data_IF_266023035125
#
_entry.id   IF_266023035125
#
_cell.length_a   1.000
_cell.length_b   1.000
_cell.length_c   1.000
_cell.angle_alpha   90.00
_cell.angle_beta   90.00
_cell.angle_gamma   90.00
#
_symmetry.space_group_name_H-M   'P 1'
#
loop_
_entity.id
_entity.type
_entity.pdbx_description
1 polymer ?
#
# COMPACT_ATOMS: atom_id res chain seq x y z
N UNK A 1 16.42 -14.57 20.94
CA UNK A 1 15.59 -15.32 21.77
C UNK A 1 13.66 -15.57 20.77
N UNK A 2 13.73 -16.76 20.69
CA UNK A 2 12.19 -16.97 20.30
C UNK A 2 11.43 -16.96 21.47
N UNK A 3 10.14 -15.96 21.79
CA UNK A 3 9.45 -16.59 22.81
C UNK A 3 8.64 -17.64 23.03
N UNK A 4 8.82 -18.64 23.85
CA UNK A 4 7.97 -19.83 23.65
C UNK A 4 6.68 -19.46 24.28
N UNK A 5 6.42 -18.83 24.83
CA UNK A 5 4.60 -17.73 24.75
C UNK A 5 4.19 -17.55 23.37
N UNK A 6 5.17 -17.14 22.05
CA UNK A 6 4.33 -16.99 20.78
C UNK A 6 4.09 -17.97 20.27
N UNK A 7 4.64 -19.19 20.64
CA UNK A 7 4.61 -20.55 19.81
C UNK A 7 3.36 -20.88 20.35
N UNK A 8 3.44 -20.73 22.07
CA UNK A 8 1.76 -21.27 22.47
C UNK A 8 0.74 -20.93 21.98
N UNK A 9 0.52 -19.13 22.15
CA UNK A 9 -0.63 -18.92 21.46
C UNK A 9 -1.19 -18.97 19.74
N UNK A 10 -0.28 -19.13 19.75
CA UNK A 10 -0.08 -19.41 18.29
C UNK A 10 -0.67 -20.71 17.82
N UNK A 11 -0.59 -21.58 18.26
CA UNK A 11 -1.79 -22.76 18.19
C UNK A 11 -2.24 -23.69 18.90
N UNK A 12 -3.44 -24.87 18.17
CA UNK A 12 -4.16 -25.29 19.23
C UNK A 12 -4.82 -24.42 20.48
N UNK A 13 -4.61 -25.00 21.58
CA UNK A 13 -5.47 -24.88 22.85
C UNK A 13 -5.54 -22.96 23.39
N UNK A 14 -4.33 -22.65 22.98
CA UNK A 14 -4.22 -21.21 23.58
C UNK A 14 -4.81 -20.46 22.02
N UNK A 15 -4.96 -20.42 21.48
CA UNK A 15 -5.84 -19.71 20.15
C UNK A 15 -7.27 -19.73 20.66
N UNK A 16 -8.15 -20.55 21.23
CA UNK A 16 -9.20 -20.58 21.77
C UNK A 16 -9.65 -19.84 23.15
N UNK A 17 -8.35 -20.22 24.14
CA UNK A 17 -8.54 -19.77 25.43
C UNK A 17 -8.27 -17.93 25.08
N UNK A 18 -7.47 -17.19 24.34
CA UNK A 18 -7.15 -15.95 23.94
C UNK A 18 -8.28 -15.16 23.04
N UNK A 19 -9.13 -16.38 22.26
CA UNK A 19 -10.42 -15.94 21.68
C UNK A 19 -11.48 -15.88 22.98
N UNK A 20 -11.45 -16.62 24.24
CA UNK A 20 -12.67 -16.14 24.98
C UNK A 20 -11.77 -15.33 25.87
N UNK A 21 -11.08 -14.68 25.62
CA UNK A 21 -10.44 -13.90 27.02
C UNK A 21 -10.68 -12.67 25.83
N UNK A 22 -11.26 -12.23 24.57
CA UNK A 22 -11.17 -11.52 23.81
C UNK A 22 -9.56 -10.69 23.32
N UNK A 23 -9.02 -11.67 23.68
CA UNK A 23 -7.33 -11.39 23.49
C UNK A 23 -6.76 -11.03 21.83
N UNK A 24 -6.57 -9.95 21.42
CA UNK A 24 -6.05 -9.54 20.23
C UNK A 24 -4.86 -10.53 19.81
N UNK A 25 -5.49 -11.38 18.96
CA UNK A 25 -4.77 -12.45 17.97
C UNK A 25 -3.39 -11.88 16.97
N UNK A 26 -2.29 -11.59 17.01
CA UNK A 26 -1.38 -11.00 16.18
C UNK A 26 -1.32 -11.87 15.26
N UNK A 27 -1.31 -11.28 14.02
CA UNK A 27 -1.69 -11.59 12.57
C UNK A 27 0.35 -12.17 12.24
N UNK A 28 0.11 -13.41 11.63
CA UNK A 28 1.41 -13.99 10.89
C UNK A 28 1.90 -12.91 9.48
N UNK A 29 2.64 -12.02 9.47
CA UNK A 29 3.03 -11.09 8.84
C UNK A 29 4.16 -11.69 7.68
N UNK A 30 3.79 -11.76 6.85
CA UNK A 30 4.61 -12.44 5.24
C UNK A 30 5.99 -11.21 5.52
N UNK A 31 6.98 -12.08 5.37
CA UNK A 31 8.21 -11.31 5.23
C UNK A 31 9.35 -11.58 3.99
N UNK A 32 9.79 -11.04 3.42
CA UNK A 32 10.44 -11.17 2.20
C UNK A 32 11.06 -12.28 2.26
N UNK A 33 11.44 -13.35 1.14
CA UNK A 33 12.62 -14.36 0.52
C UNK A 33 12.71 -14.07 -0.11
N UNK A 34 13.81 -14.12 -1.07
CA UNK A 34 14.09 -14.34 -2.00
C UNK A 34 13.60 -15.46 -3.25
N UNK A 35 13.50 -15.07 -4.36
CA UNK A 35 12.95 -16.04 -5.18
C UNK A 35 11.49 -15.42 -4.82
N UNK A 36 10.87 -15.35 -3.90
CA UNK A 36 9.13 -15.40 -3.88
C UNK A 36 8.37 -14.59 -4.88
N UNK A 37 7.40 -14.78 -5.00
CA UNK A 37 6.54 -13.74 -5.84
C UNK A 37 6.52 -12.00 -4.94
N UNK A 38 6.76 -11.21 -5.71
CA UNK A 38 6.26 -9.69 -5.22
C UNK A 38 4.94 -9.53 -4.46
N UNK A 39 3.89 -9.69 -4.85
CA UNK A 39 2.49 -9.95 -4.70
C UNK A 39 2.38 -11.40 -4.30
N UNK A 40 1.72 -12.32 -3.30
CA UNK A 40 0.91 -13.32 -3.17
C UNK A 40 -0.46 -12.85 -3.89
N UNK A 41 -0.85 -13.13 -5.08
CA UNK A 41 -2.25 -12.72 -5.28
C UNK A 41 -2.60 -11.49 -7.13
N UNK A 42 -3.24 -11.47 -7.57
CA UNK A 42 -3.53 -10.21 -8.25
C UNK A 42 -3.81 -8.54 -7.58
N UNK A 43 -3.09 -7.95 -8.12
CA UNK A 43 -2.86 -6.33 -7.94
C UNK A 43 -4.13 -5.66 -8.47
N UNK A 44 -5.15 -5.08 -7.92
CA UNK A 44 -6.25 -3.76 -8.26
C UNK A 44 -5.86 -2.92 -8.29
N UNK A 45 -5.58 -1.85 -9.40
CA UNK A 45 -4.92 -0.93 -9.47
C UNK A 45 -6.49 0.17 -9.89
N UNK A 46 -6.66 1.28 -9.09
CA UNK A 46 -7.89 2.07 -9.22
C UNK A 46 -7.18 3.22 -9.85
N UNK A 47 -8.20 4.36 -10.54
CA UNK A 47 -8.00 5.77 -10.38
C UNK A 47 -8.81 6.23 -9.66
N UNK A 48 -8.59 7.87 -9.69
CA UNK A 48 -9.78 8.77 -9.23
C UNK A 48 -11.05 8.80 -9.83
N UNK A 49 -11.96 9.37 -9.34
CA UNK A 49 -13.48 9.58 -10.23
C UNK A 49 -13.72 7.89 -10.48
N UNK A 50 -14.28 7.45 -11.54
CA UNK A 50 -14.71 6.34 -11.77
C UNK A 50 -13.91 4.93 -12.20
N UNK A 51 -12.64 5.00 -11.28
CA UNK A 51 -12.09 4.01 -11.05
C UNK A 51 -10.56 3.99 -12.05
N UNK A 52 -10.85 4.88 -13.49
CA UNK A 52 -9.35 5.23 -14.04
C UNK A 52 -8.83 6.38 -14.39
N UNK A 53 -7.94 6.62 -14.85
CA UNK A 53 -6.91 8.19 -14.97
C UNK A 53 -5.95 7.50 -15.76
N UNK A 54 -5.35 8.45 -16.61
CA UNK A 54 -3.58 8.51 -17.19
C UNK A 54 -2.78 7.65 -16.25
N UNK A 55 -2.48 8.47 -15.02
CA UNK A 55 -1.72 7.68 -13.96
C UNK A 55 -1.87 6.68 -13.77
N UNK A 56 -3.48 6.24 -13.54
CA UNK A 56 -3.50 4.66 -13.17
C UNK A 56 -3.24 3.71 -14.23
N UNK A 57 -3.22 4.06 -15.74
CA UNK A 57 -2.72 3.31 -16.67
C UNK A 57 -1.44 2.94 -17.09
N UNK A 58 -0.77 4.25 -16.78
CA UNK A 58 0.85 4.38 -16.56
C UNK A 58 1.29 3.40 -15.44
N UNK A 59 0.95 3.05 -14.06
CA UNK A 59 1.06 2.31 -13.07
C UNK A 59 0.51 0.98 -13.63
N UNK A 60 -0.67 0.89 -14.14
CA UNK A 60 -0.71 -0.38 -14.18
C UNK A 60 0.35 -1.27 -15.72
N UNK A 61 0.53 -0.69 -16.11
CA UNK A 61 1.29 -1.13 -17.28
C UNK A 61 3.02 -1.31 -16.71
N UNK A 62 3.52 -0.65 -16.06
CA UNK A 62 4.32 -0.73 -14.98
C UNK A 62 4.58 -1.76 -14.23
N UNK A 63 3.06 -2.03 -13.31
CA UNK A 63 3.01 -3.36 -12.56
C UNK A 63 3.38 -4.61 -13.97
N UNK A 64 2.42 -4.63 -14.77
CA UNK A 64 2.27 -6.03 -15.49
C UNK A 64 3.76 -6.35 -16.16
N UNK A 65 4.89 -5.28 -16.46
CA UNK A 65 6.03 -5.62 -16.58
C UNK A 65 6.68 -6.31 -15.44
N UNK A 66 6.72 -6.14 -14.13
CA UNK A 66 6.95 -6.80 -13.23
C UNK A 66 6.50 -8.65 -13.28
N UNK A 67 5.76 -8.60 -14.40
CA UNK A 67 5.55 -9.73 -14.40
C UNK A 67 3.71 -10.07 -13.14
N UNK A 68 3.02 -9.02 -13.07
CA UNK A 68 2.21 -8.85 -11.89
C UNK A 68 0.99 -8.88 -12.57
N UNK A 69 -0.28 -10.22 -11.72
CA UNK A 69 -1.22 -9.95 -12.47
C UNK A 69 -1.63 -8.87 -12.07
N UNK A 70 -2.29 -7.79 -12.91
CA UNK A 70 -3.26 -6.64 -12.47
C UNK A 70 -4.30 -6.47 -13.27
N UNK A 71 -5.26 -5.91 -12.06
CA UNK A 71 -7.11 -6.23 -12.37
C UNK A 71 -7.41 -4.51 -12.48
N UNK A 72 -8.28 -4.03 -13.16
CA UNK A 72 -8.67 -2.86 -13.24
C UNK A 72 -10.03 -2.67 -12.89
N UNK A 73 -10.83 -4.12 -12.25
CA UNK A 73 -11.92 -4.38 -11.79
C UNK A 73 -12.32 -5.29 -10.63
N UNK A 74 -12.64 -5.45 -9.55
CA UNK A 74 -12.46 -6.61 -8.68
C UNK A 74 -13.58 -7.55 -9.13
N UNK A 75 -12.93 -8.78 -9.56
CA UNK A 75 -13.78 -10.14 -9.40
C UNK A 75 -14.22 -10.70 -7.99
N UNK A 76 -15.54 -11.10 -8.62
CA UNK A 76 -16.12 -11.85 -7.15
C UNK A 76 -15.20 -13.01 -6.74
N UNK A 77 -15.57 -12.71 -5.05
CA UNK A 77 -14.72 -13.68 -4.45
C UNK A 77 -13.18 -14.18 -4.74
N UNK A 78 -12.69 -13.61 -5.80
CA UNK A 78 -10.89 -13.80 -5.89
C UNK A 78 -10.11 -12.77 -4.90
N UNK A 79 -9.34 -13.69 -4.51
CA UNK A 79 -8.65 -13.06 -3.32
C UNK A 79 -7.23 -11.90 -3.82
N UNK A 80 -7.49 -10.78 -3.50
CA UNK A 80 -6.21 -10.01 -4.36
C UNK A 80 -5.22 -9.83 -3.10
N UNK A 81 -4.08 -9.70 -3.70
CA UNK A 81 -2.79 -9.52 -3.05
C UNK A 81 -2.11 -8.03 -2.64
N UNK A 82 -3.27 -7.21 -3.34
CA UNK A 82 -2.56 -5.76 -3.37
C UNK A 82 -3.88 -4.86 -3.66
N UNK A 83 -4.05 -3.97 -2.55
CA UNK A 83 -5.01 -2.61 -4.05
C UNK A 83 -3.81 -1.38 -4.20
N UNK A 84 -4.22 -0.77 -4.96
CA UNK A 84 -3.12 0.47 -5.56
C UNK A 84 -4.36 1.59 -6.04
N UNK A 85 -4.20 2.62 -5.03
CA UNK A 85 -5.52 3.87 -5.57
C UNK A 85 -4.54 5.38 -5.84
N UNK A 86 -4.77 5.58 -7.25
CA UNK A 86 -4.15 6.73 -7.89
C UNK A 86 -4.99 7.62 -8.11
N UNK A 87 -5.12 8.71 -6.67
CA UNK A 87 -5.22 9.89 -6.44
C UNK A 87 -4.85 11.41 -6.94
N UNK A 88 -3.95 10.80 -8.17
CA UNK A 88 -3.61 12.00 -8.84
C UNK A 88 -4.22 13.06 -9.21
N UNK A 89 -5.64 12.80 -9.50
CA UNK A 89 -6.56 13.91 -10.04
C UNK A 89 -7.23 14.39 -8.94
N UNK A 90 -7.44 13.81 -7.52
CA UNK A 90 -7.98 14.25 -7.15
C UNK A 90 -7.70 15.85 -6.63
N UNK A 91 -8.28 16.59 -6.17
CA UNK A 91 -8.34 17.88 -6.04
C UNK A 91 -8.58 17.97 -4.44
N UNK A 92 -10.31 18.35 -4.59
CA UNK A 92 -10.79 18.45 -3.04
C UNK A 92 -11.25 17.35 -2.52
N UNK A 93 -11.38 17.35 -0.96
CA UNK A 93 -11.97 16.26 -0.12
C UNK A 93 -13.11 15.18 -0.71
N UNK A 94 -14.03 15.85 -0.79
CA UNK A 94 -15.38 15.32 -1.46
C UNK A 94 -15.49 14.37 -2.79
N UNK A 95 -14.35 14.47 -3.37
CA UNK A 95 -13.76 13.83 -4.44
C UNK A 95 -13.12 12.57 -3.98
N UNK A 96 -12.86 11.94 -3.05
CA UNK A 96 -12.41 10.97 -2.47
C UNK A 96 -13.70 9.85 -2.48
N UNK A 97 -14.75 10.49 -2.84
CA UNK A 97 -15.49 9.70 -2.71
C UNK A 97 -15.92 8.91 -3.31
N UNK A 98 -15.35 8.80 -4.93
CA UNK A 98 -15.69 8.17 -5.73
C UNK A 98 -14.38 6.88 -5.62
N UNK A 99 -13.13 7.24 -5.89
CA UNK A 99 -12.22 6.19 -5.70
C UNK A 99 -12.47 5.17 -4.32
N UNK A 100 -13.07 5.81 -2.97
CA UNK A 100 -13.55 4.67 -1.75
C UNK A 100 -14.33 4.10 -2.22
N UNK A 101 -15.57 4.46 -2.66
CA UNK A 101 -16.97 3.44 -3.44
C UNK A 101 -16.08 2.32 -4.05
N UNK A 102 -15.71 2.57 -5.09
CA UNK A 102 -14.93 1.45 -5.74
C UNK A 102 -14.15 0.57 -5.81
N UNK A 103 -13.01 0.95 -4.56
CA UNK A 103 -12.64 0.15 -3.82
C UNK A 103 -13.34 -0.42 -2.15
N UNK A 104 -13.99 0.15 -1.93
CA UNK A 104 -14.78 -0.67 -0.98
C UNK A 104 -15.21 -2.27 -1.10
N UNK A 105 -15.86 -2.18 -2.05
CA UNK A 105 -16.54 -4.07 -2.54
C UNK A 105 -14.79 -4.49 -2.08
N UNK A 106 -13.81 -4.60 -2.58
CA UNK A 106 -12.46 -5.23 -2.75
C UNK A 106 -11.87 -5.63 -1.95
N UNK A 107 -12.20 -4.40 -0.27
CA UNK A 107 -11.85 -4.55 1.09
C UNK A 107 -11.59 -6.14 1.52
N UNK A 108 -13.05 -6.54 1.13
CA UNK A 108 -13.13 -7.77 1.76
C UNK A 108 -12.35 -8.94 1.45
N UNK A 109 -12.31 -8.87 -0.11
CA UNK A 109 -11.25 -9.87 -0.84
C UNK A 109 -10.17 -10.14 -0.67
N UNK A 110 -9.63 -8.88 -0.17
CA UNK A 110 -8.42 -8.39 0.17
C UNK A 110 -7.69 -9.19 0.96
N UNK A 111 -6.67 -10.32 0.74
CA UNK A 111 -5.73 -11.04 1.73
C UNK A 111 -5.05 -9.84 2.71
N UNK A 112 -4.52 -10.60 4.25
CA UNK A 112 -3.80 -9.85 5.02
C UNK A 112 -2.51 -8.83 3.71
N UNK A 113 -2.91 -7.85 3.26
CA UNK A 113 -2.04 -7.68 1.83
C UNK A 113 -1.69 -5.96 2.46
N UNK A 114 -1.42 -5.68 1.35
CA UNK A 114 -0.58 -4.18 1.23
C UNK A 114 -1.65 -3.10 0.25
N UNK A 115 -1.91 -1.83 0.93
CA UNK A 115 -2.53 -0.71 0.56
C UNK A 115 -1.62 -0.06 0.21
N UNK A 116 -1.78 0.36 -0.96
CA UNK A 116 -0.70 1.76 -1.48
C UNK A 116 -1.65 3.16 -2.02
N UNK A 117 -1.71 3.56 -1.53
CA UNK A 117 -1.88 5.47 -2.42
C UNK A 117 -1.28 6.54 -2.72
N UNK A 118 -1.64 7.09 -3.72
CA UNK A 118 -0.79 8.17 -4.05
C UNK A 118 -1.63 9.55 -3.82
N UNK A 119 -0.88 11.05 -3.55
CA UNK A 119 -1.98 12.15 -3.64
C UNK A 119 -0.95 12.88 -3.92
N UNK A 120 -1.47 14.12 -5.01
CA UNK A 120 -0.68 15.26 -4.69
C UNK A 120 -0.26 15.69 -3.39
N UNK A 121 0.54 16.45 -3.63
CA UNK A 121 1.07 18.22 -2.50
C UNK A 121 -0.30 18.72 -1.98
N UNK A 122 -0.28 19.53 -0.93
CA UNK A 122 -1.22 20.55 -0.98
C UNK A 122 -0.51 22.20 -1.41
N UNK A 123 -1.44 22.80 -1.86
CA UNK A 123 -0.68 24.49 -2.75
C UNK A 123 0.13 25.23 -1.78
N UNK A 124 -0.01 24.81 -0.14
CA UNK A 124 0.18 25.77 1.08
C UNK A 124 -0.55 24.79 2.29
N UNK A 125 0.82 25.67 3.28
CA UNK A 125 0.37 25.06 4.77
C UNK A 125 -0.45 25.88 5.46
N UNK A 126 -2.02 25.29 5.83
CA UNK A 126 -2.96 26.07 6.44
C UNK A 126 -2.49 26.80 7.60
N UNK A 127 -3.28 28.13 7.57
CA UNK A 127 -2.90 28.82 8.91
C UNK A 127 -3.79 28.46 9.59
N UNK A 128 -3.13 28.69 11.54
CA UNK A 128 -3.44 28.00 12.32
C UNK A 128 -4.37 28.77 13.22
N UNK A 129 -5.00 27.90 13.25
CA UNK A 129 -6.80 27.98 13.79
C UNK A 129 -8.23 27.64 12.93
N UNK A 130 -8.14 26.96 11.80
CA UNK A 130 -9.10 26.15 11.10
C UNK A 130 -9.40 25.19 11.73
N UNK A 131 -10.89 25.01 12.24
CA UNK A 131 -11.13 23.83 12.49
C UNK A 131 -10.37 23.11 11.40
N UNK A 132 -10.13 21.78 12.15
CA UNK A 132 -9.46 20.86 11.61
C UNK A 132 -10.44 19.56 11.43
N UNK A 133 -11.41 19.63 9.85
CA UNK A 133 -11.15 18.54 9.12
C UNK A 133 -10.30 17.87 9.02
N UNK A 134 -10.03 16.57 9.03
CA UNK A 134 -9.15 15.35 8.50
C UNK A 134 -8.67 16.03 7.60
N UNK A 135 -7.49 15.96 7.35
CA UNK A 135 -6.63 16.30 5.47
C UNK A 135 -7.15 15.49 5.15
N UNK A 136 -7.58 15.42 3.55
CA UNK A 136 -7.65 14.57 2.66
C UNK A 136 -6.85 13.48 2.70
N UNK A 137 -5.70 13.14 2.94
CA UNK A 137 -4.71 12.89 3.64
C UNK A 137 -5.27 11.60 4.48
N UNK A 138 -5.66 12.50 5.58
CA UNK A 138 -5.93 11.52 7.11
C UNK A 138 -7.04 10.78 6.89
N UNK A 139 -8.05 11.12 5.98
CA UNK A 139 -9.08 10.64 5.27
C UNK A 139 -8.45 9.38 4.69
N UNK A 140 -8.05 9.13 2.98
CA UNK A 140 -6.93 8.30 2.61
C UNK A 140 -6.56 7.31 3.73
N UNK A 141 -5.97 7.98 4.46
CA UNK A 141 -5.10 7.05 5.82
C UNK A 141 -6.18 6.02 6.76
N UNK A 142 -7.07 7.07 6.85
CA UNK A 142 -7.86 5.84 7.57
C UNK A 142 -9.14 4.84 7.18
N UNK A 143 -9.31 5.53 5.85
CA UNK A 143 -9.61 4.09 5.01
C UNK A 143 -9.30 3.62 4.84
N UNK A 144 -7.81 3.37 3.96
CA UNK A 144 -6.49 2.25 4.11
C UNK A 144 -6.54 1.20 5.03
N UNK A 145 -6.42 1.75 6.66
CA UNK A 145 -6.41 1.36 7.67
C UNK A 145 -7.40 0.25 7.74
N UNK A 146 -8.65 0.90 8.06
CA UNK A 146 -10.20 0.26 8.27
C UNK A 146 -10.18 -0.88 7.57
N UNK A 147 -9.44 -1.48 6.36
CA UNK A 147 -10.23 -2.73 5.47
C UNK A 147 -9.23 -3.74 6.26
N UNK A 148 -7.90 -3.83 6.64
CA UNK A 148 -6.62 -4.85 7.10
C UNK A 148 -6.14 -4.55 7.79
N UNK A 149 -7.08 -5.29 9.11
CA UNK A 149 -6.10 -5.49 10.39
C UNK A 149 -4.59 -6.24 10.28
N UNK A 150 -3.48 -5.76 10.85
CA UNK A 150 -2.34 -6.15 10.22
C UNK A 150 -2.01 -6.23 8.67
N UNK A 151 -2.64 -5.38 7.78
CA UNK A 151 -2.18 -5.39 6.24
C UNK A 151 -0.86 -4.01 6.90
N UNK A 152 -0.24 -4.24 5.85
CA UNK A 152 0.63 -2.70 5.52
C UNK A 152 0.71 -1.85 4.48
N UNK A 153 0.05 -0.90 5.21
CA UNK A 153 -0.26 0.49 4.11
C UNK A 153 0.57 1.46 4.23
N UNK A 154 1.29 2.16 2.29
CA UNK A 154 1.80 2.78 3.04
C UNK A 154 1.31 3.84 1.93
N UNK A 155 1.19 5.06 2.18
CA UNK A 155 1.03 6.56 1.57
C UNK A 155 2.16 7.49 0.93
N UNK A 156 2.29 7.67 -0.35
CA UNK A 156 2.86 8.54 -1.25
C UNK A 156 2.23 9.97 -1.30
N UNK A 157 3.15 10.65 -1.12
CA UNK A 157 3.10 11.94 -1.42
C UNK A 157 4.64 12.71 -2.52
N UNK A 158 4.30 13.13 -3.47
CA UNK A 158 4.95 13.95 -4.55
C UNK A 158 4.30 15.55 -4.29
N UNK A 159 6.06 16.50 -4.08
CA UNK A 159 5.72 17.41 -4.99
C UNK A 159 5.27 17.51 -5.72
N UNK A 160 4.65 19.31 -6.40
CA UNK A 160 3.90 19.35 -7.16
C UNK A 160 4.69 19.11 -8.70
N UNK A 161 6.16 19.13 -8.37
CA UNK A 161 7.22 19.50 -9.56
C UNK A 161 8.21 18.38 -9.47
N UNK A 162 8.04 17.31 -10.01
CA UNK A 162 9.46 16.11 -9.98
C UNK A 162 8.62 15.03 -10.11
N UNK A 163 7.97 14.34 -9.46
CA UNK A 163 8.13 12.83 -9.54
C UNK A 163 6.64 12.41 -10.00
N UNK A 164 6.72 11.97 -11.35
CA UNK A 164 5.53 11.46 -11.90
C UNK A 164 4.89 10.14 -11.16
N UNK A 165 3.92 9.68 -11.50
CA UNK A 165 2.90 8.26 -11.27
C UNK A 165 4.19 6.99 -11.32
N UNK A 166 5.21 7.20 -12.52
CA UNK A 166 5.92 5.68 -13.31
C UNK A 166 7.68 6.47 -12.85
N UNK A 167 7.74 7.60 -12.50
CA UNK A 167 9.26 7.88 -12.04
C UNK A 167 9.47 6.47 -11.01
N UNK A 168 11.03 6.83 -11.12
CA UNK A 168 12.00 5.45 -10.86
C UNK A 168 11.73 5.53 -9.56
N UNK A 169 11.87 6.68 -8.97
CA UNK A 169 11.88 7.02 -7.25
C UNK A 169 10.38 6.46 -6.74
N UNK A 170 9.27 6.66 -7.14
CA UNK A 170 7.70 6.21 -7.10
C UNK A 170 8.16 4.79 -7.13
N UNK A 171 8.38 4.09 -8.73
CA UNK A 171 8.37 2.39 -8.45
C UNK A 171 9.39 1.92 -7.88
N UNK A 172 10.25 2.58 -6.86
CA UNK A 172 11.07 1.94 -6.15
C UNK A 172 10.41 2.49 -4.71
N UNK A 173 9.71 3.23 -4.14
CA UNK A 173 8.98 2.46 -3.13
C UNK A 173 7.82 1.88 -3.27
N UNK A 174 6.98 2.00 -4.36
CA UNK A 174 6.36 1.34 -4.69
C UNK A 174 6.15 -0.34 -4.15
N UNK A 175 7.51 -0.57 -5.26
CA UNK A 175 8.13 -2.00 -4.87
C UNK A 175 8.74 -2.33 -3.54
N UNK A 176 9.16 -1.29 -2.35
CA UNK A 176 9.10 -1.85 -1.05
C UNK A 176 7.99 -2.04 -0.73
N UNK A 177 6.64 -1.10 -1.11
CA UNK A 177 5.51 -1.25 -0.08
C UNK A 177 4.79 -2.66 -0.62
N UNK A 178 5.17 -3.36 -1.86
CA UNK A 178 3.85 -4.48 -2.54
C UNK A 178 5.06 -5.45 -1.83
N UNK A 179 6.15 -5.23 -1.50
CA UNK A 179 7.42 -6.70 -0.86
C UNK A 179 6.80 -7.24 0.57
N UNK A 180 7.62 -8.36 0.69
CA UNK A 180 7.49 -8.49 1.89
C UNK A 180 8.17 -7.73 2.89
N UNK A 181 9.18 -6.47 2.66
CA UNK A 181 10.17 -6.04 3.31
C UNK A 181 9.56 -4.82 3.94
N UNK A 182 8.46 -4.34 3.93
CA UNK A 182 7.42 -4.04 4.37
C UNK A 182 6.37 -4.25 5.24
N UNK A 183 6.90 -5.33 5.72
CA UNK A 183 6.10 -6.63 6.82
C UNK A 183 5.65 -5.13 7.45
N UNK A 184 6.40 -4.22 8.61
CA UNK A 184 6.50 -4.07 9.56
C UNK A 184 5.63 -1.74 8.94
N UNK A 185 5.64 -1.91 7.98
CA UNK A 185 5.68 -0.48 8.05
C UNK A 185 4.16 -0.44 7.22
N UNK A 186 3.21 -0.14 8.73
CA UNK A 186 1.98 0.88 8.29
C UNK A 186 1.00 2.02 9.22
N UNK A 187 0.51 2.78 8.25
CA UNK A 187 0.30 4.06 7.81
C UNK A 187 0.75 4.69 7.74
N UNK A 188 2.17 4.96 7.50
CA UNK A 188 3.30 5.79 7.04
C UNK A 188 2.91 6.22 5.89
N UNK A 189 3.38 7.48 5.91
CA UNK A 189 3.76 8.14 4.61
C UNK A 189 5.25 9.19 4.54
N UNK A 190 4.96 8.14 3.13
CA UNK A 190 6.40 8.40 2.22
C UNK A 190 6.19 9.56 1.43
N UNK A 191 7.25 10.90 1.42
CA UNK A 191 7.11 11.57 0.86
C UNK A 191 8.67 11.40 -0.22
N UNK A 192 8.47 11.81 -1.44
CA UNK A 192 9.52 11.28 -2.78
C UNK A 192 9.23 13.01 -3.45
N UNK A 193 10.24 13.37 -2.92
CA UNK A 193 10.84 14.60 -3.05
C UNK A 193 11.48 14.77 -4.91
N UNK A 194 11.54 13.62 -5.30
CA UNK A 194 12.34 13.95 -6.44
C UNK A 194 11.76 12.26 -7.70
N UNK A 195 11.66 13.02 -9.10
CA UNK A 195 11.80 11.45 -9.68
C UNK A 195 12.95 11.05 -10.47
N UNK A 196 14.27 11.53 -9.78
CA UNK A 196 15.36 11.06 -10.22
C UNK A 196 15.64 9.62 -9.48
N UNK A 197 16.58 9.06 -10.45
CA UNK A 197 17.32 7.55 -9.88
C UNK A 197 17.20 6.55 -10.84
N UNK A 198 17.53 5.84 -10.43
CA UNK A 198 17.54 4.04 -11.41
C UNK A 198 16.99 3.11 -10.47
N UNK A 199 15.95 2.49 -11.13
CA UNK A 199 15.56 0.79 -10.92
C UNK A 199 16.71 -0.08 -10.73
N UNK A 200 17.10 -0.59 -10.29
CA UNK A 200 18.04 -1.87 -10.15
C UNK A 200 17.46 -2.81 -11.49
N UNK A 201 18.50 -3.28 -12.01
CA UNK A 201 18.26 -4.46 -13.39
C UNK A 201 18.22 -5.67 -12.18
N UNK A 202 18.60 -6.09 -11.23
CA UNK A 202 18.42 -6.93 -10.11
C UNK A 202 17.48 -6.42 -8.73
N UNK A 203 16.18 -6.56 -8.73
CA UNK A 203 15.42 -6.26 -7.79
C UNK A 203 15.75 -6.38 -6.63
N UNK A 204 16.07 -7.82 -6.28
CA UNK A 204 16.83 -8.93 -4.89
C UNK A 204 17.93 -8.78 -4.66
N UNK A 205 18.64 -8.14 -5.54
CA UNK A 205 19.83 -7.59 -5.56
C UNK A 205 20.60 -5.83 -5.92
N UNK A 206 20.03 -4.94 -5.12
CA UNK A 206 19.10 -3.52 -5.65
C UNK A 206 20.70 -2.93 -5.11
N UNK A 207 21.79 -3.57 -4.23
CA UNK A 207 23.09 -2.84 -4.56
C UNK A 207 24.16 -3.75 -4.81
N UNK A 208 24.14 -4.29 -5.88
CA UNK A 208 25.32 -4.95 -6.50
C UNK A 208 26.76 -4.25 -6.33
N UNK A 209 27.32 -5.01 -5.24
CA UNK A 209 29.26 -4.40 -5.27
C UNK A 209 29.38 -3.15 -4.48
N UNK A 210 28.21 -2.79 -3.48
CA UNK A 210 28.25 -2.07 -2.14
C UNK A 210 28.68 -2.38 -1.00
N UNK A 211 29.46 -2.55 -0.11
CA UNK A 211 29.46 -3.22 0.97
C UNK A 211 28.33 -2.10 1.83
N UNK A 212 28.06 -3.32 3.07
CA UNK A 212 27.11 -2.37 3.84
C UNK A 212 28.19 -2.09 5.22
N UNK A 213 28.02 -0.46 5.14
CA UNK A 213 28.90 0.12 6.06
C UNK A 213 28.30 0.29 6.96
#
# INVERSE_FOLDING_TARGET
MTDKYTQFVSHGIGKDLAKKLGLPQPAVLRRYKEGEPLVPGPVLVLGSGNGRTAGSDDLAAALAGWGLDVRRSALPKEKLGAIVLVLDAVEHPEELAGPVLTAAPSLRDLAPARGWSRSPAPPRPLPPGCCRRPSRRRRAAAFARQGTPGGCHGQRHSPRDGAGTTSPSTLGALRFFLSGRSAFVDGQFLTVTSGAGQLSADPDKPWPGRSPS
#
